data_IF_793160212434
#
_entry.id   IF_793160212434
#
_cell.length_a   1.000
_cell.length_b   1.000
_cell.length_c   1.000
_cell.angle_alpha   90.00
_cell.angle_beta   90.00
_cell.angle_gamma   90.00
#
_symmetry.space_group_name_H-M   'P 1'
#
loop_
_entity.id
_entity.type
_entity.pdbx_description
1 polymer ?
#
# COMPACT_ATOMS: atom_id res chain seq x y z
N UNK A 1 75.65 -10.03 -46.11
CA UNK A 1 75.17 -11.53 -46.17
C UNK A 1 75.56 -11.44 -47.39
N UNK A 2 76.71 -13.34 -47.79
CA UNK A 2 77.03 -13.57 -48.63
C UNK A 2 76.10 -13.50 -49.66
N UNK A 3 76.00 -13.65 -50.98
CA UNK A 3 75.16 -13.81 -51.99
C UNK A 3 74.07 -15.14 -52.00
N UNK A 4 75.32 -16.35 -51.88
CA UNK A 4 75.02 -17.45 -51.77
C UNK A 4 73.86 -18.07 -50.44
N UNK A 5 74.26 -17.24 -49.53
CA UNK A 5 72.90 -17.23 -48.36
C UNK A 5 71.89 -16.83 -48.76
N UNK A 6 71.71 -15.68 -49.45
CA UNK A 6 70.39 -15.27 -49.97
C UNK A 6 69.75 -16.19 -50.83
N UNK A 7 70.21 -16.70 -51.88
CA UNK A 7 69.74 -17.79 -53.05
C UNK A 7 69.12 -19.08 -52.22
N UNK A 8 69.95 -19.55 -51.22
CA UNK A 8 69.80 -21.17 -50.35
C UNK A 8 68.46 -20.65 -49.53
N UNK A 9 68.17 -19.31 -49.13
CA UNK A 9 66.78 -18.98 -48.08
C UNK A 9 65.91 -18.89 -49.64
N UNK A 10 66.21 -17.75 -50.52
CA UNK A 10 64.49 -17.49 -51.18
C UNK A 10 63.80 -19.25 -51.76
N UNK A 11 65.43 -20.24 -51.76
CA UNK A 11 64.29 -21.39 -52.07
C UNK A 11 63.72 -21.97 -50.95
N UNK A 12 64.12 -22.14 -49.55
CA UNK A 12 63.86 -22.56 -49.01
C UNK A 12 62.85 -21.97 -48.14
N UNK A 13 62.75 -20.25 -48.08
CA UNK A 13 61.36 -19.90 -47.87
C UNK A 13 60.34 -19.86 -48.80
N UNK A 14 60.62 -19.49 -50.06
CA UNK A 14 59.23 -18.93 -51.26
C UNK A 14 59.57 -20.32 -52.22
N UNK A 15 60.70 -20.98 -52.37
CA UNK A 15 60.42 -22.31 -53.31
C UNK A 15 60.71 -21.95 -54.39
N UNK A 16 61.52 -21.21 -54.30
CA UNK A 16 61.72 -20.24 -56.15
C UNK A 16 62.87 -20.03 -55.97
N UNK A 17 63.91 -20.22 -57.53
CA UNK A 17 65.01 -19.82 -57.40
C UNK A 17 64.99 -18.82 -57.48
N UNK A 18 66.30 -18.06 -57.37
CA UNK A 18 66.88 -16.58 -57.29
C UNK A 18 66.82 -15.91 -58.78
N UNK A 19 66.96 -16.53 -59.66
CA UNK A 19 66.58 -15.36 -61.11
C UNK A 19 65.14 -15.71 -61.70
N UNK A 20 64.62 -16.61 -60.80
CA UNK A 20 62.63 -16.68 -61.19
C UNK A 20 62.05 -15.47 -60.21
N UNK A 21 62.45 -15.63 -59.00
CA UNK A 21 61.87 -15.14 -57.79
C UNK A 21 62.67 -13.06 -58.26
N UNK A 22 63.16 -12.85 -59.20
CA UNK A 22 63.90 -11.67 -59.54
C UNK A 22 62.89 -11.11 -60.98
N UNK A 23 62.71 -12.36 -61.89
CA UNK A 23 62.43 -11.82 -63.07
C UNK A 23 60.75 -11.93 -62.57
N UNK A 24 60.17 -12.26 -61.92
CA UNK A 24 59.06 -12.44 -61.51
C UNK A 24 57.88 -11.31 -60.50
N UNK A 25 59.34 -11.42 -59.80
CA UNK A 25 58.60 -10.43 -58.42
C UNK A 25 59.65 -9.20 -58.11
N UNK A 26 60.83 -9.05 -58.70
CA UNK A 26 61.63 -7.87 -59.02
C UNK A 26 60.80 -6.61 -59.08
N UNK A 27 61.82 -5.36 -58.54
CA UNK A 27 61.17 -4.20 -58.28
C UNK A 27 60.83 -3.60 -59.68
N UNK A 28 60.94 -4.60 -60.75
CA UNK A 28 60.60 -3.53 -61.85
C UNK A 28 59.04 -4.35 -62.14
N UNK A 29 58.66 -5.17 -62.07
CA UNK A 29 57.57 -5.99 -62.17
C UNK A 29 56.00 -4.71 -60.99
N UNK A 30 55.08 -5.39 -61.65
CA UNK A 30 54.00 -4.15 -61.39
C UNK A 30 53.67 -5.70 -60.03
N UNK A 31 52.63 -4.77 -59.25
CA UNK A 31 52.33 -5.38 -57.75
C UNK A 31 51.16 -5.08 -57.91
N UNK A 32 50.16 -5.69 -57.09
CA UNK A 32 48.47 -5.89 -57.19
C UNK A 32 48.17 -4.62 -56.17
N UNK A 33 47.73 -3.70 -56.08
CA UNK A 33 47.18 -2.63 -55.02
C UNK A 33 45.96 -3.12 -54.35
N UNK A 34 45.71 -2.71 -53.46
CA UNK A 34 45.15 -2.88 -52.38
C UNK A 34 43.76 -2.17 -51.39
N UNK A 35 42.49 -2.59 -52.02
CA UNK A 35 41.90 -1.13 -51.56
C UNK A 35 41.03 -2.01 -50.23
N UNK A 36 40.74 -0.89 -49.78
CA UNK A 36 39.63 -1.81 -48.39
C UNK A 36 37.97 -1.22 -48.31
N UNK A 37 37.45 -1.76 -48.63
CA UNK A 37 35.90 -0.90 -49.26
C UNK A 37 35.17 -0.41 -47.90
N UNK A 38 34.06 0.18 -48.01
CA UNK A 38 33.42 1.21 -47.26
C UNK A 38 32.95 -0.34 -45.91
N UNK A 39 32.69 -1.68 -46.51
CA UNK A 39 32.66 -2.44 -45.60
C UNK A 39 34.08 -2.87 -45.13
N UNK A 40 34.96 -2.87 -45.07
CA UNK A 40 36.02 -3.61 -44.43
C UNK A 40 36.60 -4.90 -45.57
N UNK A 41 35.87 -5.51 -46.68
CA UNK A 41 36.82 -6.25 -47.49
C UNK A 41 37.92 -5.52 -48.51
N UNK A 42 39.12 -6.61 -48.06
CA UNK A 42 40.03 -5.75 -49.21
C UNK A 42 40.02 -6.48 -50.23
N UNK A 43 39.72 -5.62 -51.41
CA UNK A 43 40.01 -5.73 -53.23
C UNK A 43 41.42 -5.53 -53.47
N UNK A 44 41.48 -6.80 -54.48
CA UNK A 44 42.83 -6.38 -55.62
C UNK A 44 41.91 -5.56 -56.36
N UNK A 45 43.11 -4.35 -56.71
CA UNK A 45 42.90 -3.53 -57.74
C UNK A 45 43.84 -3.45 -59.11
N UNK A 46 44.09 -2.31 -60.12
CA UNK A 46 45.33 -2.52 -60.50
C UNK A 46 46.65 -2.60 -60.28
N UNK A 47 47.53 -3.32 -61.07
CA UNK A 47 48.65 -3.76 -61.08
C UNK A 47 49.17 -2.16 -61.37
N UNK A 48 50.17 -1.88 -60.10
CA UNK A 48 51.08 -0.87 -60.68
C UNK A 48 52.33 -1.02 -59.75
N UNK A 49 53.13 -0.28 -61.04
CA UNK A 49 55.13 -0.80 -60.37
C UNK A 49 54.88 -0.52 -58.86
N UNK A 50 56.17 -1.34 -58.26
CA UNK A 50 56.24 -1.27 -56.65
C UNK A 50 57.10 0.25 -56.55
N UNK A 51 56.20 0.85 -55.70
CA UNK A 51 57.16 2.41 -54.90
C UNK A 51 57.18 2.11 -53.56
N UNK A 52 58.42 1.92 -53.01
CA UNK A 52 59.09 1.77 -51.75
C UNK A 52 58.43 2.88 -50.86
N UNK A 53 58.62 4.13 -51.47
CA UNK A 53 58.62 5.44 -50.79
C UNK A 53 57.01 5.30 -50.46
N UNK A 54 55.83 4.79 -51.10
CA UNK A 54 54.69 5.03 -50.91
C UNK A 54 54.48 4.18 -49.90
N UNK A 55 54.47 2.34 -50.41
CA UNK A 55 54.16 1.19 -49.41
C UNK A 55 55.36 1.97 -48.01
N UNK A 56 55.88 2.34 -47.64
CA UNK A 56 56.75 2.70 -46.58
C UNK A 56 55.79 4.33 -45.66
N UNK A 57 55.18 5.14 -46.41
CA UNK A 57 53.72 6.25 -45.53
C UNK A 57 52.75 5.53 -45.50
N UNK A 58 52.47 4.47 -46.23
CA UNK A 58 51.20 3.69 -45.93
C UNK A 58 51.21 2.98 -44.85
N UNK A 59 52.46 2.16 -44.66
CA UNK A 59 52.73 1.25 -43.22
C UNK A 59 53.32 2.75 -41.88
N UNK A 60 53.54 3.38 -42.26
CA UNK A 60 53.88 4.93 -41.58
C UNK A 60 52.52 5.20 -40.67
N UNK A 61 51.26 5.59 -41.98
CA UNK A 61 49.84 5.98 -41.62
C UNK A 61 49.31 4.92 -40.49
N UNK A 62 49.05 3.79 -41.41
CA UNK A 62 48.35 2.57 -40.61
C UNK A 62 48.91 1.90 -39.63
N UNK A 63 50.32 2.11 -39.05
CA UNK A 63 50.82 1.82 -37.44
C UNK A 63 50.25 3.51 -37.05
N UNK A 64 50.67 4.64 -37.15
CA UNK A 64 49.74 5.78 -36.34
C UNK A 64 48.02 5.18 -35.85
N UNK A 65 47.31 5.03 -36.87
CA UNK A 65 46.38 4.47 -36.87
C UNK A 65 45.97 3.11 -35.94
N UNK A 66 46.54 2.48 -35.96
CA UNK A 66 46.58 1.64 -35.31
C UNK A 66 47.24 1.96 -33.55
N UNK A 67 48.09 2.47 -33.74
CA UNK A 67 48.13 3.31 -32.03
C UNK A 67 47.41 4.31 -31.42
N UNK A 68 46.37 4.83 -32.52
CA UNK A 68 45.33 5.67 -31.96
C UNK A 68 44.38 5.05 -31.53
N UNK A 69 44.09 3.74 -32.11
CA UNK A 69 42.99 2.86 -31.38
C UNK A 69 43.38 2.46 -29.94
N UNK A 70 44.32 2.04 -29.59
CA UNK A 70 44.99 2.27 -28.14
C UNK A 70 44.92 0.67 -27.89
N UNK A 71 44.63 -0.12 -26.29
CA UNK A 71 44.68 -1.37 -26.11
C UNK A 71 43.55 -1.80 -26.46
N UNK A 72 43.39 -3.00 -26.71
CA UNK A 72 42.47 -3.73 -27.31
C UNK A 72 41.31 -4.49 -25.26
N UNK A 73 40.45 -4.15 -25.12
CA UNK A 73 40.00 -4.97 -24.04
C UNK A 73 39.63 -6.31 -24.26
N UNK A 74 40.60 -6.92 -23.73
CA UNK A 74 40.19 -8.68 -24.00
C UNK A 74 38.35 -8.99 -23.43
N UNK A 75 38.75 -8.56 -22.19
CA UNK A 75 37.31 -8.97 -21.30
C UNK A 75 36.48 -8.33 -21.72
N UNK A 76 35.90 -6.97 -23.13
CA UNK A 76 34.88 -6.11 -23.31
C UNK A 76 33.58 -7.33 -23.51
N UNK A 77 33.75 -8.55 -24.10
CA UNK A 77 32.68 -8.91 -24.48
C UNK A 77 31.84 -9.52 -23.88
N UNK A 78 32.88 -10.28 -22.75
CA UNK A 78 32.27 -10.98 -21.08
C UNK A 78 32.11 -9.93 -20.49
N UNK A 79 32.17 -8.71 -20.45
CA UNK A 79 31.60 -7.54 -19.49
C UNK A 79 30.33 -6.70 -19.98
N UNK A 80 30.13 -6.80 -20.96
CA UNK A 80 29.73 -6.42 -21.89
C UNK A 80 27.90 -7.59 -21.78
N UNK A 81 28.32 -8.63 -22.00
CA UNK A 81 27.65 -9.98 -21.83
C UNK A 81 26.85 -9.89 -20.00
N UNK A 82 27.64 -9.83 -19.56
CA UNK A 82 27.27 -9.44 -17.78
C UNK A 82 26.53 -8.32 -17.54
N UNK A 83 26.60 -7.17 -18.18
CA UNK A 83 26.13 -5.92 -17.98
C UNK A 83 24.89 -6.38 -18.41
N UNK A 84 24.52 -6.82 -19.99
CA UNK A 84 23.59 -7.38 -20.41
C UNK A 84 22.51 -7.83 -19.80
N UNK A 85 22.52 -8.89 -19.42
CA UNK A 85 22.46 -10.12 -18.26
C UNK A 85 21.70 -9.30 -16.81
N UNK A 86 22.66 -8.25 -16.48
CA UNK A 86 22.10 -7.48 -14.75
C UNK A 86 20.91 -6.71 -15.49
N UNK A 87 21.38 -5.65 -16.95
CA UNK A 87 20.59 -5.15 -17.05
C UNK A 87 19.26 -5.60 -17.63
N UNK A 88 18.75 -6.77 -18.23
CA UNK A 88 17.85 -7.59 -18.63
C UNK A 88 17.16 -7.87 -16.71
N UNK A 89 17.90 -8.67 -15.90
CA UNK A 89 17.52 -9.26 -14.78
C UNK A 89 16.59 -7.59 -13.96
N UNK A 90 17.57 -6.35 -13.60
CA UNK A 90 16.89 -5.53 -13.25
C UNK A 90 15.42 -5.18 -14.12
N UNK A 91 15.25 -5.09 -15.54
CA UNK A 91 14.62 -4.20 -15.99
C UNK A 91 13.14 -5.32 -15.72
N UNK A 92 13.33 -6.28 -15.69
CA UNK A 92 12.02 -7.77 -15.46
C UNK A 92 11.71 -7.08 -13.56
N UNK A 93 12.80 -6.98 -12.63
CA UNK A 93 12.44 -6.58 -11.19
C UNK A 93 11.57 -5.63 -11.12
N UNK A 94 12.24 -4.44 -12.55
CA UNK A 94 11.20 -3.14 -12.20
C UNK A 94 10.03 -3.34 -12.66
N UNK A 95 9.98 -3.95 -13.73
CA UNK A 95 8.38 -3.94 -14.31
C UNK A 95 7.48 -4.80 -13.41
N UNK A 96 7.98 -5.79 -12.60
CA UNK A 96 7.24 -6.38 -11.62
C UNK A 96 6.92 -5.52 -10.61
N UNK A 97 7.65 -4.90 -9.89
CA UNK A 97 7.48 -3.39 -8.82
C UNK A 97 6.46 -2.96 -9.16
N UNK A 98 7.11 -1.98 -10.48
CA UNK A 98 5.66 -1.34 -11.18
C UNK A 98 3.94 -2.60 -11.12
N UNK A 99 4.37 -3.20 -11.23
CA UNK A 99 2.93 -4.38 -11.43
C UNK A 99 2.05 -4.29 -10.05
N UNK A 100 3.07 -5.03 -9.06
CA UNK A 100 2.76 -4.82 -7.89
C UNK A 100 2.63 -3.71 -6.97
N UNK A 101 3.09 -2.58 -7.38
CA UNK A 101 2.68 -1.01 -7.01
C UNK A 101 0.93 -0.52 -7.57
N UNK A 102 0.75 -0.95 -8.63
CA UNK A 102 -0.65 -0.76 -9.18
C UNK A 102 -1.30 -1.86 -8.52
N UNK A 103 -1.26 -2.88 -8.64
CA UNK A 103 -2.35 -3.94 -7.97
C UNK A 103 -2.29 -3.48 -6.45
N UNK A 104 -1.54 -3.21 -5.55
CA UNK A 104 -1.98 -2.81 -4.36
C UNK A 104 -2.59 -1.45 -4.04
N UNK A 105 -2.30 -0.39 -5.45
CA UNK A 105 -3.38 1.20 -5.00
C UNK A 105 -4.69 0.78 -5.64
N UNK A 106 -4.86 -0.30 -6.52
CA UNK A 106 -6.30 -0.59 -6.98
C UNK A 106 -6.73 -1.44 -5.73
N UNK A 107 -6.54 -2.38 -4.78
CA UNK A 107 -6.54 -2.88 -3.70
C UNK A 107 -7.25 -1.88 -2.64
N UNK A 108 -6.30 -0.65 -2.43
CA UNK A 108 -6.41 0.19 -1.53
C UNK A 108 -7.71 1.03 -2.15
N UNK A 109 -7.92 0.88 -3.34
CA UNK A 109 -9.36 1.65 -3.54
C UNK A 109 -10.53 0.87 -3.35
N UNK A 110 -10.22 -0.68 -3.84
CA UNK A 110 -11.41 -0.77 -3.29
C UNK A 110 -11.77 -1.49 -1.73
N UNK A 111 -10.64 -1.79 -0.87
CA UNK A 111 -11.24 -0.86 0.17
C UNK A 111 -11.75 0.26 0.69
N UNK A 112 -11.20 1.20 0.38
CA UNK A 112 -11.52 2.60 0.83
C UNK A 112 -13.43 2.19 -0.25
N UNK A 113 -13.62 2.32 -0.83
CA UNK A 113 -15.13 2.27 -1.59
C UNK A 113 -15.99 0.88 -0.81
N UNK A 114 -15.31 0.12 -0.45
CA UNK A 114 -16.22 -0.76 0.72
C UNK A 114 -16.61 0.07 1.71
N UNK A 115 -15.04 0.50 2.61
CA UNK A 115 -15.27 1.22 3.86
C UNK A 115 -16.05 2.61 4.06
N UNK A 116 -16.42 3.07 2.91
CA UNK A 116 -17.33 4.08 2.62
C UNK A 116 -18.48 3.61 2.66
N UNK A 117 -19.03 2.13 1.96
CA UNK A 117 -20.22 1.82 1.46
C UNK A 117 -21.04 1.43 2.87
N UNK A 118 -19.76 0.47 3.82
CA UNK A 118 -20.51 0.29 5.25
C UNK A 118 -20.04 1.17 6.41
N UNK A 119 -19.48 2.35 5.87
CA UNK A 119 -20.13 3.75 6.72
C UNK A 119 -21.05 4.56 6.90
N UNK A 120 -21.33 4.72 5.54
CA UNK A 120 -22.89 5.20 4.74
C UNK A 120 -24.17 4.54 5.54
N UNK A 121 -23.59 3.26 5.40
CA UNK A 121 -25.54 2.10 5.61
C UNK A 121 -25.50 2.31 7.21
N UNK A 122 -24.23 2.37 7.65
CA UNK A 122 -24.29 2.44 9.57
C UNK A 122 -25.11 3.44 10.02
N UNK A 123 -24.18 4.49 9.05
CA UNK A 123 -24.51 5.99 9.58
C UNK A 123 -26.10 6.23 9.43
N UNK A 124 -26.41 6.23 8.18
CA UNK A 124 -27.62 6.02 8.01
C UNK A 124 -29.06 5.54 8.92
N UNK A 125 -28.65 4.28 9.49
CA UNK A 125 -29.12 3.56 10.15
C UNK A 125 -29.08 3.90 11.42
N UNK A 126 -27.97 4.15 11.91
CA UNK A 126 -27.79 5.10 13.20
C UNK A 126 -28.23 6.23 13.25
N UNK A 127 -28.87 7.06 12.14
CA UNK A 127 -29.12 8.49 12.64
C UNK A 127 -30.67 8.34 12.46
N UNK A 128 -31.29 7.18 11.61
CA UNK A 128 -33.10 6.83 11.95
C UNK A 128 -33.28 6.22 13.25
N UNK A 129 -32.38 5.37 13.77
CA UNK A 129 -32.47 5.36 15.20
C UNK A 129 -32.95 6.16 16.36
N UNK A 130 -31.41 7.07 15.59
CA UNK A 130 -31.23 8.59 17.18
C UNK A 130 -32.01 9.47 17.03
N UNK A 131 -32.55 9.40 15.98
CA UNK A 131 -34.14 10.35 15.70
C UNK A 131 -35.54 9.72 16.49
N UNK A 132 -35.71 8.57 16.39
CA UNK A 132 -36.92 7.65 17.34
C UNK A 132 -36.29 7.61 18.62
N UNK A 133 -35.23 7.52 19.05
CA UNK A 133 -35.07 7.07 20.41
C UNK A 133 -34.84 8.70 21.27
N UNK A 134 -34.38 9.68 20.15
CA UNK A 134 -34.32 11.09 21.11
C UNK A 134 -35.56 11.62 21.44
N UNK A 135 -37.18 11.87 20.10
CA UNK A 135 -38.17 11.91 20.54
C UNK A 135 -38.57 11.08 21.76
N UNK A 136 -37.96 9.75 21.77
CA UNK A 136 -39.11 9.29 22.95
C UNK A 136 -38.44 9.66 24.20
N UNK A 137 -36.88 9.60 24.45
CA UNK A 137 -36.09 10.15 25.87
C UNK A 137 -36.39 12.29 25.85
N UNK A 138 -37.04 12.70 24.62
CA UNK A 138 -37.49 14.52 24.93
C UNK A 138 -38.63 14.41 24.38
N UNK A 139 -39.97 13.64 24.87
CA UNK A 139 -40.91 14.43 24.12
C UNK A 139 -40.95 16.00 23.96
N UNK A 140 -41.43 16.45 22.59
CA UNK A 140 -41.46 17.79 22.03
C UNK A 140 -39.84 18.31 21.76
N UNK A 141 -39.00 17.16 21.73
CA UNK A 141 -37.15 17.23 21.37
C UNK A 141 -37.51 16.84 19.88
N UNK A 142 -35.94 17.29 19.42
CA UNK A 142 -35.76 16.99 17.89
C UNK A 142 -34.12 16.81 18.28
N UNK A 143 -33.66 15.70 17.55
CA UNK A 143 -32.16 15.50 17.59
C UNK A 143 -31.77 14.67 15.78
N UNK A 144 -30.12 15.02 15.80
CA UNK A 144 -30.08 14.78 14.28
C UNK A 144 -28.30 14.25 14.46
N UNK A 145 -28.28 13.65 13.56
CA UNK A 145 -26.67 12.98 13.51
C UNK A 145 -26.11 13.82 12.21
N UNK A 146 -24.98 15.03 11.89
CA UNK A 146 -24.58 15.21 11.36
C UNK A 146 -22.86 15.02 10.96
N UNK A 147 -22.29 14.43 9.32
CA UNK A 147 -21.53 14.69 9.34
C UNK A 147 -20.79 16.07 8.96
N UNK A 148 -19.75 15.90 9.42
CA UNK A 148 -18.99 17.43 9.58
C UNK A 148 -18.41 17.69 8.44
N UNK A 149 -17.73 16.55 6.98
CA UNK A 149 -17.53 16.76 6.10
C UNK A 149 -17.97 15.71 4.63
N UNK A 150 -19.32 15.81 4.82
CA UNK A 150 -20.43 15.09 3.86
C UNK A 150 -19.39 14.18 2.80
N UNK A 151 -18.83 15.24 1.78
CA UNK A 151 -17.59 14.94 0.72
C UNK A 151 -16.84 13.64 0.77
N UNK A 152 -16.05 13.39 1.98
CA UNK A 152 -14.56 12.66 2.55
C UNK A 152 -15.43 11.70 4.02
N UNK A 153 -16.24 10.99 3.05
CA UNK A 153 -16.42 10.05 4.16
C UNK A 153 -15.29 9.66 5.30
N UNK A 154 -14.36 9.04 4.30
CA UNK A 154 -13.17 8.40 5.31
C UNK A 154 -12.54 9.66 6.26
N UNK A 155 -12.69 10.79 6.47
CA UNK A 155 -12.15 11.70 7.62
C UNK A 155 -13.22 12.71 7.79
N UNK A 156 -14.62 12.31 7.34
CA UNK A 156 -15.37 13.09 8.74
C UNK A 156 -16.00 12.99 9.85
N UNK A 157 -15.86 13.56 10.61
CA UNK A 157 -16.61 13.26 11.75
C UNK A 157 -18.37 13.07 11.58
N UNK A 158 -18.49 13.08 13.15
CA UNK A 158 -20.14 13.15 13.57
C UNK A 158 -20.61 14.03 14.63
N UNK A 159 -21.28 14.72 14.13
CA UNK A 159 -21.72 15.69 15.32
C UNK A 159 -23.48 15.36 15.52
N UNK A 160 -23.96 15.68 16.73
CA UNK A 160 -24.41 14.93 17.18
C UNK A 160 -25.38 16.92 17.77
N UNK A 161 -26.51 17.16 17.26
CA UNK A 161 -27.46 18.25 17.34
C UNK A 161 -28.74 18.00 18.16
N UNK A 162 -28.81 18.39 19.34
CA UNK A 162 -29.91 18.24 20.24
C UNK A 162 -30.49 19.51 20.35
N UNK A 163 -31.81 19.21 20.20
CA UNK A 163 -32.83 20.36 20.25
C UNK A 163 -33.69 19.53 21.64
N UNK A 164 -33.59 20.15 22.62
CA UNK A 164 -34.86 19.57 24.00
C UNK A 164 -35.98 20.50 23.54
N UNK A 165 -37.24 20.30 24.23
CA UNK A 165 -38.23 20.75 24.27
C UNK A 165 -38.28 22.74 24.36
N UNK A 166 -38.78 23.78 24.07
CA UNK A 166 -38.41 24.70 24.17
C UNK A 166 -37.43 25.55 23.91
N UNK A 167 -36.42 24.67 23.69
CA UNK A 167 -34.91 25.42 23.38
C UNK A 167 -34.72 25.70 21.92
N UNK A 168 -33.74 26.32 21.80
CA UNK A 168 -33.30 26.48 20.58
C UNK A 168 -31.82 25.31 19.99
N UNK A 169 -31.90 24.85 18.90
CA UNK A 169 -30.94 23.59 18.62
C UNK A 169 -29.52 23.98 19.12
N UNK A 170 -28.65 23.26 19.80
CA UNK A 170 -26.85 23.47 20.41
C UNK A 170 -26.53 22.08 19.69
N UNK A 171 -25.19 22.48 19.88
CA UNK A 171 -24.46 21.26 20.01
C UNK A 171 -24.51 20.16 20.84
N UNK A 172 -23.62 19.65 21.39
CA UNK A 172 -23.47 18.65 22.57
C UNK A 172 -22.75 19.50 23.62
N UNK A 173 -22.00 19.95 23.21
CA UNK A 173 -20.84 20.80 24.16
C UNK A 173 -21.95 21.64 24.82
N UNK A 174 -22.85 22.23 24.77
CA UNK A 174 -23.19 23.52 25.10
C UNK A 174 -24.62 23.23 25.63
N UNK A 175 -25.15 21.88 26.00
CA UNK A 175 -25.81 21.14 26.83
C UNK A 175 -26.12 21.03 28.79
N UNK A 176 -27.04 21.40 29.00
CA UNK A 176 -26.92 21.19 30.51
C UNK A 176 -26.31 19.64 30.74
N UNK A 177 -25.66 19.24 32.21
CA UNK A 177 -24.85 18.34 32.93
C UNK A 177 -26.28 16.90 32.10
N UNK A 178 -27.01 17.41 32.78
CA UNK A 178 -28.31 15.98 32.76
C UNK A 178 -28.93 15.73 30.72
N UNK A 179 -28.69 16.90 30.10
CA UNK A 179 -29.51 16.89 28.94
C UNK A 179 -28.23 15.83 28.05
N UNK A 180 -26.75 16.49 28.58
CA UNK A 180 -25.79 16.27 27.66
C UNK A 180 -25.68 14.34 27.93
N UNK A 181 -25.68 13.93 29.14
CA UNK A 181 -26.07 12.62 29.47
C UNK A 181 -26.73 11.75 29.00
N UNK A 182 -28.01 12.53 28.87
CA UNK A 182 -29.13 11.72 28.28
C UNK A 182 -28.90 11.58 26.47
N UNK A 183 -28.28 12.91 25.98
CA UNK A 183 -28.15 12.60 24.74
C UNK A 183 -27.20 11.58 24.12
N UNK A 184 -26.49 11.65 25.03
CA UNK A 184 -25.06 10.60 25.11
C UNK A 184 -25.64 9.30 24.94
N UNK A 185 -26.31 8.82 25.94
CA UNK A 185 -26.90 7.45 26.29
C UNK A 185 -28.38 7.52 24.87
N UNK A 186 -28.80 8.41 24.68
CA UNK A 186 -29.74 8.32 22.89
C UNK A 186 -28.70 7.49 22.07
N UNK A 187 -27.47 8.34 22.02
CA UNK A 187 -26.45 8.16 21.08
C UNK A 187 -26.15 6.36 21.16
N UNK A 188 -25.45 6.24 22.32
CA UNK A 188 -25.21 4.84 22.49
C UNK A 188 -26.33 3.82 21.78
N UNK A 189 -27.34 4.14 22.09
CA UNK A 189 -28.61 3.03 22.42
C UNK A 189 -28.88 2.96 20.80
N UNK A 190 -29.15 4.17 20.24
CA UNK A 190 -28.91 4.59 18.98
C UNK A 190 -27.88 2.99 17.73
N UNK A 191 -26.96 3.44 18.05
CA UNK A 191 -25.89 2.82 17.77
C UNK A 191 -25.73 1.12 18.10
N UNK A 192 -26.28 0.78 19.09
CA UNK A 192 -26.73 -0.77 19.37
C UNK A 192 -28.12 -1.42 18.97
N UNK A 193 -28.91 -0.53 18.54
CA UNK A 193 -30.28 -0.88 18.14
C UNK A 193 -29.78 -1.07 16.62
N UNK A 194 -28.69 -0.66 15.76
CA UNK A 194 -28.23 -0.44 14.55
C UNK A 194 -27.08 -1.73 13.88
N UNK A 195 -26.22 -1.91 15.47
CA UNK A 195 -25.45 -3.10 15.89
C UNK A 195 -25.66 -3.97 16.95
N UNK A 196 -26.32 -4.55 16.68
CA UNK A 196 -26.56 -5.58 17.80
C UNK A 196 -25.52 -6.48 18.46
N UNK A 197 -24.83 -6.59 19.36
CA UNK A 197 -24.21 -6.90 20.42
C UNK A 197 -24.51 -8.50 20.78
N UNK A 198 -23.62 -9.11 21.02
CA UNK A 198 -24.50 -10.31 22.18
C UNK A 198 -24.60 -10.25 23.84
N UNK A 199 -23.57 -9.50 24.50
CA UNK A 199 -24.18 -8.46 25.38
C UNK A 199 -23.63 -6.87 25.62
N UNK A 200 -23.99 -6.38 26.71
CA UNK A 200 -23.88 -5.00 27.01
C UNK A 200 -23.58 -4.47 28.59
N UNK A 201 -22.37 -4.30 28.91
CA UNK A 201 -21.89 -3.60 29.91
C UNK A 201 -22.39 -2.44 30.74
N UNK A 202 -23.16 -1.87 31.06
CA UNK A 202 -23.29 -0.36 31.46
C UNK A 202 -23.22 -0.38 32.99
N UNK A 203 -22.07 0.64 32.91
CA UNK A 203 -21.63 0.91 34.52
C UNK A 203 -22.27 2.40 34.90
N UNK A 204 -23.26 2.41 36.10
CA UNK A 204 -23.67 3.65 36.58
C UNK A 204 -23.85 4.72 35.61
N UNK A 205 -24.70 4.85 34.16
CA UNK A 205 -24.84 5.58 33.15
C UNK A 205 -26.21 6.27 33.44
N UNK A 206 -27.15 6.22 34.71
CA UNK A 206 -28.55 6.56 34.75
C UNK A 206 -27.70 7.66 35.77
N UNK A 207 -26.85 7.55 36.96
CA UNK A 207 -26.19 8.44 38.39
C UNK A 207 -26.74 10.15 38.03
N UNK A 208 -26.97 10.35 36.59
CA UNK A 208 -27.06 11.47 36.34
C UNK A 208 -28.24 12.28 36.06
N UNK A 209 -29.31 11.42 35.60
CA UNK A 209 -31.10 11.57 35.16
C UNK A 209 -31.49 11.26 36.85
N UNK A 210 -32.74 12.26 36.48
CA UNK A 210 -34.37 12.12 36.84
C UNK A 210 -34.87 11.09 36.70
N UNK A 211 -35.87 10.88 37.92
CA UNK A 211 -36.81 9.73 37.71
C UNK A 211 -37.59 9.56 36.45
N UNK A 212 -38.06 10.75 35.82
CA UNK A 212 -38.91 10.93 34.98
C UNK A 212 -37.98 10.40 33.55
N UNK A 213 -36.70 10.76 33.31
CA UNK A 213 -35.89 10.20 32.25
C UNK A 213 -34.92 8.96 32.39
N UNK A 214 -35.16 9.15 33.99
CA UNK A 214 -34.54 7.50 34.20
C UNK A 214 -35.86 6.38 33.77
N UNK A 215 -36.73 6.60 34.45
CA UNK A 215 -37.92 5.89 33.47
C UNK A 215 -38.17 5.43 32.30
N UNK A 216 -38.14 6.39 31.16
CA UNK A 216 -38.26 6.35 29.33
C UNK A 216 -36.91 5.65 29.34
N UNK A 217 -35.68 5.70 30.06
CA UNK A 217 -34.51 5.01 29.62
C UNK A 217 -34.52 3.36 29.77
N UNK A 218 -35.62 3.18 31.17
CA UNK A 218 -36.03 1.41 31.37
C UNK A 218 -36.50 1.18 30.43
N UNK A 219 -37.58 1.83 29.64
CA UNK A 219 -38.49 1.14 28.51
C UNK A 219 -37.41 1.24 27.60
N UNK A 220 -36.36 1.63 27.11
CA UNK A 220 -35.76 1.11 25.96
C UNK A 220 -34.83 0.06 26.28
N UNK A 221 -34.08 0.29 27.30
CA UNK A 221 -33.44 -0.66 27.75
C UNK A 221 -33.79 -2.29 27.84
N UNK A 222 -35.67 -2.42 28.00
CA UNK A 222 -36.45 -3.69 28.12
C UNK A 222 -36.64 -4.20 26.81
N UNK A 223 -36.47 -2.86 25.61
CA UNK A 223 -36.41 -3.72 24.68
C UNK A 223 -35.00 -3.99 24.21
N UNK A 224 -34.08 -3.29 24.25
CA UNK A 224 -32.80 -3.87 23.89
C UNK A 224 -32.49 -5.51 24.26
N UNK A 225 -33.27 -5.42 25.94
CA UNK A 225 -33.08 -7.11 26.23
C UNK A 225 -33.64 -7.84 25.74
N UNK A 226 -34.39 -7.94 24.77
CA UNK A 226 -35.25 -8.64 23.85
C UNK A 226 -34.02 -9.46 22.99
N UNK A 227 -33.15 -8.71 22.43
CA UNK A 227 -32.35 -9.09 21.11
C UNK A 227 -31.08 -9.55 22.16
N UNK A 228 -30.63 -8.97 23.27
CA UNK A 228 -28.79 -8.57 23.74
C UNK A 228 -29.20 -8.83 25.59
N UNK A 229 -27.98 -9.71 25.76
CA UNK A 229 -27.65 -9.40 27.39
C UNK A 229 -27.57 -8.57 27.97
N UNK A 230 -27.91 -7.75 29.19
CA UNK A 230 -27.73 -6.51 29.48
C UNK A 230 -27.15 -6.62 31.00
N UNK A 231 -25.55 -6.39 31.11
CA UNK A 231 -25.17 -6.34 32.43
C UNK A 231 -25.70 -4.67 32.83
N UNK A 232 -25.70 -4.54 33.98
CA UNK A 232 -25.99 -3.12 34.30
C UNK A 232 -25.67 -3.66 35.74
N UNK A 233 -24.86 -2.52 36.48
CA UNK A 233 -24.26 -1.96 37.35
C UNK A 233 -24.52 -0.23 38.04
N UNK A 234 -25.30 -0.54 38.80
CA UNK A 234 -26.24 0.48 39.48
C UNK A 234 -26.55 0.26 41.06
N UNK A 235 -26.78 1.47 41.41
CA UNK A 235 -27.22 1.68 43.02
C UNK A 235 -28.75 2.22 42.78
N UNK A 236 -29.33 2.19 41.74
CA UNK A 236 -30.57 2.91 41.22
C UNK A 236 -31.38 1.68 41.43
N UNK A 237 -33.14 2.25 42.60
CA UNK A 237 -33.33 1.01 42.74
C UNK A 237 -34.28 0.36 41.60
N UNK A 238 -35.08 1.46 41.09
CA UNK A 238 -35.74 1.48 39.68
C UNK A 238 -35.23 0.34 38.60
N UNK A 239 -34.08 0.53 38.31
CA UNK A 239 -33.15 -0.32 37.37
C UNK A 239 -32.82 -1.39 38.51
N UNK A 240 -32.94 -1.84 38.87
CA UNK A 240 -33.00 -3.04 39.37
C UNK A 240 -34.33 -3.84 39.49
N UNK A 241 -35.01 -2.95 39.68
CA UNK A 241 -36.51 -3.82 39.85
C UNK A 241 -37.30 -4.41 38.52
N UNK A 242 -36.16 -3.49 37.09
CA UNK A 242 -36.31 -4.29 35.85
C UNK A 242 -35.69 -5.60 35.85
N UNK A 243 -34.75 -5.91 36.49
CA UNK A 243 -33.77 -7.11 36.23
C UNK A 243 -34.37 -8.21 36.58
N UNK A 244 -33.78 -9.37 35.41
CA UNK A 244 -33.90 -10.95 35.74
C UNK A 244 -33.48 -11.21 37.47
N UNK A 245 -31.92 -11.14 37.59
CA UNK A 245 -31.22 -11.67 38.54
C UNK A 245 -30.52 -10.19 39.08
N UNK A 246 -30.34 -10.17 40.80
CA UNK A 246 -29.64 -9.22 40.76
C UNK A 246 -27.95 -10.05 41.35
N UNK A 247 -27.08 -9.25 41.05
CA UNK A 247 -25.68 -9.88 42.07
C UNK A 247 -25.75 -8.43 43.00
N UNK A 248 -25.36 -8.90 43.81
CA UNK A 248 -25.06 -8.34 45.35
C UNK A 248 -23.75 -8.68 45.65
N UNK A 249 -22.62 -7.14 45.88
CA UNK A 249 -21.09 -7.56 45.98
C UNK A 249 -21.26 -7.17 47.48
N UNK A 250 -20.55 -7.94 48.56
CA UNK A 250 -20.89 -7.24 49.60
C UNK A 250 -19.09 -7.73 50.49
N UNK A 251 -18.16 -7.07 51.31
CA UNK A 251 -17.40 -7.30 52.04
C UNK A 251 -17.61 -8.15 53.59
N UNK A 252 -16.64 -9.17 53.11
CA UNK A 252 -16.38 -9.60 54.70
C UNK A 252 -15.43 -8.84 55.25
N UNK A 253 -15.35 -8.62 57.11
CA UNK A 253 -14.80 -8.20 58.15
C UNK A 253 -12.86 -8.53 57.58
N UNK A 254 -12.81 -9.66 56.98
CA UNK A 254 -11.46 -9.82 56.11
C UNK A 254 -11.21 -9.24 55.64
N UNK A 255 -12.13 -8.30 54.57
CA UNK A 255 -11.61 -7.67 53.36
C UNK A 255 -11.67 -8.25 52.30
N UNK A 256 -12.19 -9.37 52.28
CA UNK A 256 -12.36 -10.71 50.71
C UNK A 256 -13.66 -10.05 50.25
N UNK A 257 -14.19 -9.77 49.44
CA UNK A 257 -15.47 -9.38 48.68
C UNK A 257 -16.22 -10.52 48.23
N UNK A 258 -17.02 -10.81 48.87
CA UNK A 258 -18.12 -12.05 48.11
C UNK A 258 -19.33 -11.68 47.31
N UNK A 259 -19.77 -12.20 46.47
CA UNK A 259 -20.80 -12.41 45.52
C UNK A 259 -21.94 -12.83 45.61
N UNK A 260 -23.15 -12.17 46.29
CA UNK A 260 -24.53 -12.93 46.43
C UNK A 260 -25.56 -12.72 45.14
N UNK A 261 -26.14 -13.90 45.06
CA UNK A 261 -26.89 -13.43 43.73
C UNK A 261 -28.30 -14.27 44.30
N UNK A 262 -29.69 -12.93 43.59
CA UNK A 262 -31.05 -13.54 43.43
C UNK A 262 -31.55 -13.43 42.54
N UNK A 263 -32.37 -14.12 41.93
CA UNK A 263 -33.81 -14.25 40.85
C UNK A 263 -34.49 -13.24 41.18
N UNK A 264 -35.01 -12.66 40.61
CA UNK A 264 -36.52 -11.57 40.44
C UNK A 264 -37.42 -12.37 40.31
N UNK A 265 -37.53 -12.96 39.19
CA UNK A 265 -38.44 -13.65 38.12
C UNK A 265 -38.65 -14.68 38.25
N UNK A 266 -38.65 -15.28 39.88
CA UNK A 266 -39.02 -16.55 39.81
C UNK A 266 -40.22 -16.84 41.01
N UNK A 267 -41.39 -15.48 40.76
CA UNK A 267 -42.72 -15.83 41.39
C UNK A 267 -44.04 -15.67 40.83
N UNK A 268 -44.61 -16.64 39.98
CA UNK A 268 -45.72 -16.84 40.01
C UNK A 268 -45.86 -18.23 39.21
N UNK A 269 -46.04 -19.12 39.83
CA UNK A 269 -46.49 -20.72 39.48
C UNK A 269 -46.05 -21.50 40.89
N UNK A 270 -47.07 -21.39 41.78
CA UNK A 270 -47.45 -22.46 42.58
C UNK A 270 -48.87 -21.62 43.40
#
# INVERSE_FOLDING_TARGET
MRIEQLESKAVEELGVDMTTLVNEYGPQNDVPTFIETETGEIVATELIPYRRDQQEKRLAATERSLTLLGKINPLALEEYNALEERLKFLAEQLEDLKRTKKDLLDIIKEVDDRVQQIFMEAYEETAKHFEDIFSRLFPGGDGRLILTNPDDLLNTGVDVEARPPGKRIKRLSLLSGGEKSLTAVAMLVAIFKSRPSPFYVLDEVEAALDDVNLGRLLVILEELRESSQLIIITHQKRTMEIADALYGVTMRGDGVTEVISQRLRESDSA
#
